data_IF_716922262975
#
_entry.id   IF_716922262975
#
_cell.length_a   1.000
_cell.length_b   1.000
_cell.length_c   1.000
_cell.angle_alpha   90.00
_cell.angle_beta   90.00
_cell.angle_gamma   90.00
#
_symmetry.space_group_name_H-M   'P 1'
#
loop_
_entity.id
_entity.type
_entity.pdbx_description
1 polymer ?
#
# COMPACT_ATOMS: atom_id res chain seq x y z
N UNK A 1 8.45 3.23 -2.88
CA UNK A 1 9.56 2.70 -2.88
C UNK A 1 10.33 1.65 -3.11
N UNK A 2 11.02 1.61 -4.28
CA UNK A 2 11.49 -0.04 -4.93
C UNK A 2 12.37 -0.73 -4.05
N UNK A 3 12.35 -1.87 -4.50
CA UNK A 3 13.28 -3.03 -3.92
C UNK A 3 14.94 -2.47 -3.95
N UNK A 4 15.43 -1.93 -5.07
CA UNK A 4 16.79 -1.50 -5.08
C UNK A 4 17.24 -0.10 -4.05
N UNK A 5 16.05 0.80 -4.41
CA UNK A 5 15.76 1.99 -3.44
C UNK A 5 16.56 1.78 -1.99
N UNK A 6 15.85 0.48 -1.64
CA UNK A 6 15.55 0.05 -0.12
C UNK A 6 16.87 -0.39 0.14
N UNK A 7 17.68 -1.70 -0.52
CA UNK A 7 19.11 -1.83 -0.84
C UNK A 7 19.80 -0.72 -0.48
N UNK A 8 19.80 0.28 -1.30
CA UNK A 8 20.82 0.98 -1.05
C UNK A 8 20.99 1.88 0.04
N UNK A 9 19.67 2.48 0.69
CA UNK A 9 19.20 2.69 2.20
C UNK A 9 19.92 2.45 3.05
N UNK A 10 19.45 0.75 2.77
CA UNK A 10 20.09 0.05 3.89
C UNK A 10 21.62 0.26 3.88
N UNK A 11 22.81 -0.22 2.92
CA UNK A 11 23.86 -0.09 2.68
C UNK A 11 24.48 1.47 3.46
N UNK A 12 23.89 2.13 2.74
CA UNK A 12 24.55 3.94 3.29
C UNK A 12 24.35 4.11 4.85
N UNK A 13 22.79 3.56 5.18
CA UNK A 13 22.49 4.54 6.37
C UNK A 13 21.79 3.58 7.49
N UNK A 14 21.91 2.15 7.01
CA UNK A 14 21.19 1.03 7.83
C UNK A 14 19.79 0.85 8.12
N UNK A 15 19.39 -0.29 8.66
CA UNK A 15 18.08 -0.58 8.85
C UNK A 15 17.57 0.10 9.81
N UNK A 16 17.99 1.15 10.94
CA UNK A 16 17.21 1.73 11.38
C UNK A 16 16.47 3.46 10.82
N UNK A 17 17.20 3.75 9.59
CA UNK A 17 16.67 5.01 9.12
C UNK A 17 15.61 4.04 8.23
N UNK A 18 15.57 3.01 7.42
CA UNK A 18 14.34 2.12 7.01
C UNK A 18 13.16 2.26 8.26
N UNK A 19 12.94 1.84 9.40
CA UNK A 19 12.13 1.70 10.32
C UNK A 19 11.70 2.76 10.50
N UNK A 20 12.44 4.08 10.96
CA UNK A 20 11.69 5.34 10.85
C UNK A 20 11.03 5.98 9.65
N UNK A 21 11.47 5.85 8.40
CA UNK A 21 10.87 5.82 7.25
C UNK A 21 9.79 5.28 7.05
N UNK A 22 9.68 3.67 7.65
CA UNK A 22 8.36 3.56 7.07
C UNK A 22 7.26 3.72 8.17
N UNK A 23 7.80 4.03 9.47
CA UNK A 23 7.30 4.57 10.18
C UNK A 23 6.08 5.69 9.75
N UNK A 24 6.86 6.76 9.74
CA UNK A 24 6.37 7.88 9.24
C UNK A 24 5.61 8.02 7.56
N UNK A 25 6.04 7.15 6.76
CA UNK A 25 5.31 6.97 5.53
C UNK A 25 4.02 6.14 5.73
N UNK A 26 3.73 5.21 7.12
CA UNK A 26 2.82 5.05 7.85
C UNK A 26 1.45 6.08 7.85
N UNK A 27 2.12 7.07 9.03
CA UNK A 27 1.46 7.98 9.45
C UNK A 27 1.44 9.14 8.20
N UNK A 28 2.04 9.14 6.92
CA UNK A 28 1.18 9.99 5.72
C UNK A 28 0.43 9.51 5.38
N UNK A 29 0.36 7.83 4.86
CA UNK A 29 -0.93 7.10 4.68
C UNK A 29 -1.99 7.01 5.00
N UNK A 30 -2.47 7.05 6.55
CA UNK A 30 -3.38 7.47 7.67
C UNK A 30 -3.69 9.07 7.12
N UNK A 31 -2.76 10.01 7.43
CA UNK A 31 -3.70 11.14 7.10
C UNK A 31 -4.05 11.28 5.96
N UNK A 32 -3.71 11.01 4.60
CA UNK A 32 -4.10 10.71 3.73
C UNK A 32 -5.44 10.46 3.50
N UNK A 33 -5.91 9.84 4.89
CA UNK A 33 -7.31 9.18 4.63
C UNK A 33 -8.40 9.78 4.15
N UNK A 34 -8.15 11.47 4.02
CA UNK A 34 -9.00 12.17 3.81
C UNK A 34 -9.31 12.77 2.30
N UNK A 35 -7.97 12.09 1.41
CA UNK A 35 -8.80 11.82 0.61
C UNK A 35 -9.43 11.13 0.03
N UNK A 36 -9.48 9.76 0.33
CA UNK A 36 -10.93 9.36 0.22
C UNK A 36 -12.33 8.82 0.78
N UNK A 37 -12.52 10.79 1.08
CA UNK A 37 -13.65 11.30 0.81
C UNK A 37 -14.23 10.75 -0.20
N UNK A 38 -13.80 11.20 -2.13
CA UNK A 38 -14.13 10.67 -2.80
C UNK A 38 -13.55 9.19 -3.26
N UNK A 39 -14.42 7.93 -2.94
CA UNK A 39 -13.24 6.74 -3.02
C UNK A 39 -12.83 6.11 -4.50
N UNK A 40 -11.79 5.60 -4.99
CA UNK A 40 -10.63 5.58 -6.08
C UNK A 40 -11.61 5.02 -7.26
N UNK A 41 -11.79 3.77 -6.16
CA UNK A 41 -12.80 2.30 -7.15
C UNK A 41 -13.53 3.24 -7.87
N UNK A 42 -14.59 3.59 -6.87
CA UNK A 42 -15.54 4.55 -7.99
C UNK A 42 -15.57 5.72 -8.58
N UNK A 43 -14.56 6.56 -8.48
CA UNK A 43 -13.99 7.27 -9.77
C UNK A 43 -13.55 7.00 -10.68
N UNK A 44 -13.36 5.86 -10.73
CA UNK A 44 -12.50 4.95 -11.76
C UNK A 44 -13.67 4.55 -12.89
N UNK A 45 -14.33 3.72 -11.89
CA UNK A 45 -15.43 2.90 -12.41
C UNK A 45 -16.62 4.08 -12.85
N UNK A 46 -16.75 5.02 -12.49
CA UNK A 46 -17.75 6.31 -13.03
C UNK A 46 -17.39 7.19 -14.10
N UNK A 47 -16.06 7.01 -13.65
CA UNK A 47 -15.50 8.04 -15.16
C UNK A 47 -15.38 7.09 -16.43
N UNK A 48 -15.28 6.00 -16.20
CA UNK A 48 -15.28 4.66 -17.84
C UNK A 48 -16.58 4.34 -18.17
N UNK A 49 -17.89 4.36 -17.29
CA UNK A 49 -19.25 4.21 -17.33
C UNK A 49 -20.05 5.51 -17.86
N UNK A 50 -19.14 6.94 -17.61
CA UNK A 50 -19.54 7.67 -18.07
C UNK A 50 -18.85 8.83 -19.00
N UNK A 51 -18.61 9.41 -20.46
CA UNK A 51 -18.65 10.42 -21.01
C UNK A 51 -19.02 11.79 -20.15
N UNK A 52 -19.06 11.70 -19.11
CA UNK A 52 -19.27 13.09 -18.31
C UNK A 52 -18.50 14.01 -17.75
N UNK A 53 -17.88 15.09 -18.94
CA UNK A 53 -16.80 16.01 -18.81
C UNK A 53 -17.14 16.60 -17.38
N UNK A 54 -18.25 16.69 -16.73
CA UNK A 54 -18.61 17.30 -15.25
C UNK A 54 -18.09 16.48 -14.23
N UNK A 55 -18.17 15.09 -14.18
CA UNK A 55 -17.60 14.83 -12.54
C UNK A 55 -15.85 14.72 -12.98
N UNK A 56 -15.31 14.65 -14.14
CA UNK A 56 -13.99 14.66 -14.84
C UNK A 56 -13.47 16.20 -13.78
N UNK A 57 -14.67 17.22 -13.84
CA UNK A 57 -14.38 18.74 -13.05
C UNK A 57 -14.35 18.27 -11.52
N UNK A 58 -15.28 17.72 -11.60
CA UNK A 58 -15.67 17.53 -9.94
C UNK A 58 -14.62 16.70 -9.28
N UNK A 59 -14.21 15.74 -9.67
CA UNK A 59 -12.58 14.90 -9.48
C UNK A 59 -11.43 15.85 -9.31
N UNK A 60 -11.29 16.82 -9.94
CA UNK A 60 -9.96 17.93 -10.29
C UNK A 60 -10.43 18.31 -9.16
N UNK A 61 -11.11 18.99 -8.98
CA UNK A 61 -11.73 20.02 -8.09
C UNK A 61 -11.78 19.36 -6.61
N UNK A 62 -12.21 18.00 -6.06
CA UNK A 62 -11.63 17.11 -5.11
C UNK A 62 -10.26 17.27 -4.09
N UNK A 63 -9.96 17.45 -5.63
CA UNK A 63 -7.80 17.12 -4.74
C UNK A 63 -7.44 18.50 -5.14
N UNK A 64 -8.07 19.37 -5.82
CA UNK A 64 -7.85 21.10 -5.11
C UNK A 64 -8.27 21.08 -3.36
N UNK A 65 -9.27 20.73 -3.44
CA UNK A 65 -9.63 21.29 -2.10
C UNK A 65 -9.08 20.61 -0.91
N UNK A 66 -8.72 19.10 -1.23
CA UNK A 66 -8.13 18.56 -0.44
C UNK A 66 -6.52 19.21 0.06
N UNK A 67 -5.85 19.04 -1.39
CA UNK A 67 -5.07 19.88 -1.79
C UNK A 67 -4.44 21.14 -0.64
N UNK A 68 -5.49 22.66 -0.26
CA UNK A 68 -5.82 23.38 0.41
C UNK A 68 -5.72 22.84 1.78
N UNK A 69 -6.12 22.04 2.37
CA UNK A 69 -5.93 21.24 3.57
C UNK A 69 -4.47 20.83 3.85
N UNK A 70 -4.32 20.44 3.29
CA UNK A 70 -2.56 19.89 3.33
C UNK A 70 -1.90 21.33 3.22
N UNK A 71 -1.57 21.83 2.51
CA UNK A 71 -1.00 23.10 2.17
C UNK A 71 -1.17 23.92 3.83
N UNK A 72 -2.73 23.90 4.33
CA UNK A 72 -2.98 24.35 5.98
C UNK A 72 -2.00 23.99 7.01
N UNK A 73 -2.04 22.17 6.93
CA UNK A 73 -1.56 21.63 7.90
C UNK A 73 0.19 21.66 7.40
N UNK A 74 0.83 21.86 6.09
CA UNK A 74 2.07 21.86 6.15
C UNK A 74 3.01 23.74 6.76
N UNK A 75 1.68 24.41 6.77
CA UNK A 75 2.45 25.44 7.74
C UNK A 75 1.98 24.89 9.13
N UNK A 76 1.25 24.60 9.61
CA UNK A 76 1.59 23.89 11.40
C UNK A 76 2.78 23.30 11.27
N UNK A 77 2.65 21.74 10.48
CA UNK A 77 3.72 21.06 10.22
C UNK A 77 5.33 21.67 10.71
N UNK A 78 5.24 22.92 9.75
CA UNK A 78 6.63 23.62 9.66
C UNK A 78 7.21 24.29 10.91
N UNK A 79 5.98 24.95 12.05
CA UNK A 79 6.11 25.49 13.08
C UNK A 79 6.46 24.31 14.23
N UNK A 80 6.11 23.50 14.22
CA UNK A 80 6.90 22.30 15.32
C UNK A 80 8.17 21.93 14.33
N UNK A 81 8.13 21.15 13.50
CA UNK A 81 9.75 20.86 12.83
C UNK A 81 9.40 20.84 11.56
N UNK A 82 11.23 20.76 11.04
CA UNK A 82 11.27 20.54 9.80
C UNK A 82 10.97 19.19 8.99
N UNK A 83 10.86 18.46 9.74
CA UNK A 83 10.61 16.70 9.61
C UNK A 83 8.61 16.53 9.57
N UNK A 84 7.96 17.36 10.61
CA UNK A 84 6.70 17.55 9.96
C UNK A 84 6.23 18.30 8.86
N UNK A 85 7.22 19.43 8.28
CA UNK A 85 6.74 19.94 7.41
C UNK A 85 6.87 19.41 5.87
N UNK A 86 8.68 18.36 5.81
CA UNK A 86 8.63 17.87 4.71
C UNK A 86 7.37 16.53 4.73
N UNK A 87 7.36 15.33 6.14
CA UNK A 87 6.01 14.88 5.86
C UNK A 87 4.84 14.75 5.09
N UNK A 88 4.03 16.48 5.97
CA UNK A 88 3.04 16.87 5.27
C UNK A 88 3.24 17.09 3.69
N UNK A 89 4.52 18.09 3.47
CA UNK A 89 4.53 17.91 1.58
C UNK A 89 4.67 16.37 0.77
N UNK A 90 5.39 15.54 1.46
CA UNK A 90 5.28 14.66 0.90
C UNK A 90 4.27 13.79 0.64
N UNK A 91 2.91 14.10 1.91
CA UNK A 91 1.60 13.71 1.92
C UNK A 91 0.93 14.51 0.28
N UNK A 92 1.33 15.66 0.68
CA UNK A 92 0.85 16.46 -0.36
C UNK A 92 1.12 15.80 -2.05
N UNK A 93 2.38 15.37 -2.04
CA UNK A 93 2.45 14.64 -3.24
C UNK A 93 2.09 13.57 -3.70
N UNK A 94 1.78 12.64 -2.65
CA UNK A 94 1.55 11.52 -2.82
C UNK A 94 -0.55 11.68 -2.84
N UNK A 95 -1.25 12.70 -2.72
CA UNK A 95 -2.46 13.05 -2.85
C UNK A 95 -2.46 13.20 -4.54
N UNK A 96 -1.65 14.06 -5.09
CA UNK A 96 -1.68 14.50 -6.42
C UNK A 96 -1.57 12.74 -7.21
N UNK A 97 -0.50 11.89 -6.89
CA UNK A 97 0.17 10.89 -7.28
C UNK A 97 -1.62 9.43 -7.29
N UNK A 98 -2.72 10.06 -6.72
CA UNK A 98 -3.51 9.20 -6.73
C UNK A 98 -4.36 9.58 -7.43
N UNK A 99 -4.79 11.08 -7.59
CA UNK A 99 -5.31 11.17 -8.80
C UNK A 99 -5.15 10.80 -10.24
N UNK A 100 -3.45 11.10 -10.54
CA UNK A 100 -2.74 10.56 -11.59
C UNK A 100 -3.00 9.29 -11.71
N UNK A 101 -3.22 8.26 -10.48
CA UNK A 101 -3.31 6.49 -11.00
C UNK A 101 -4.68 7.07 -11.28
N UNK A 102 -5.84 7.15 -10.69
CA UNK A 102 -7.03 7.04 -11.03
C UNK A 102 -7.32 7.61 -12.63
N UNK A 103 -7.12 8.41 -12.81
CA UNK A 103 -7.41 9.13 -14.16
C UNK A 103 -6.51 8.11 -14.96
N UNK A 104 -5.33 8.06 -14.66
CA UNK A 104 -4.61 7.17 -15.85
C UNK A 104 -5.48 5.63 -15.59
N UNK A 105 -5.84 5.12 -14.91
CA UNK A 105 -6.50 3.19 -15.01
C UNK A 105 -7.69 3.80 -15.48
N UNK A 106 -8.88 4.76 -15.55
CA UNK A 106 -9.90 4.96 -16.16
C UNK A 106 -10.01 5.22 -17.31
N UNK A 107 -8.63 5.91 -18.05
CA UNK A 107 -8.56 6.36 -19.07
C UNK A 107 -7.58 5.16 -20.05
N UNK A 108 -7.58 4.01 -19.29
CA UNK A 108 -6.60 3.45 -19.89
C UNK A 108 -4.81 3.62 -20.46
N UNK A 109 -4.99 4.80 -20.02
CA UNK A 109 -3.20 5.01 -20.21
C UNK A 109 -1.78 4.84 -19.27
N UNK A 110 -2.11 3.37 -18.73
CA UNK A 110 -1.35 2.95 -17.95
C UNK A 110 0.19 2.65 -18.39
N UNK A 111 0.62 2.64 -19.73
CA UNK A 111 1.57 2.53 -20.22
C UNK A 111 2.38 3.79 -19.85
N UNK A 112 1.99 5.33 -19.92
CA UNK A 112 2.75 6.32 -19.97
C UNK A 112 2.60 6.37 -18.21
N UNK A 113 1.88 6.56 -17.48
CA UNK A 113 2.08 6.50 -15.79
C UNK A 113 3.07 5.34 -15.59
N UNK A 114 3.01 4.04 -15.62
CA UNK A 114 4.34 3.06 -15.21
C UNK A 114 5.76 3.83 -15.91
N UNK A 115 5.75 4.24 -17.42
CA UNK A 115 6.83 4.70 -17.62
C UNK A 115 7.56 5.83 -16.74
N UNK A 116 6.35 6.89 -16.11
CA UNK A 116 6.87 8.04 -15.49
C UNK A 116 7.27 7.76 -14.03
N UNK A 117 6.93 6.55 -13.64
CA UNK A 117 6.90 5.57 -12.08
C UNK A 117 8.29 5.28 -12.35
N UNK A 118 8.52 4.12 -13.30
CA UNK A 118 10.01 4.09 -13.41
C UNK A 118 10.92 4.76 -14.03
N UNK A 119 10.76 5.88 -14.12
CA UNK A 119 11.57 7.42 -14.68
C UNK A 119 11.77 7.61 -13.13
N UNK A 120 10.88 8.19 -12.59
CA UNK A 120 10.77 8.35 -10.91
C UNK A 120 11.78 7.60 -9.63
N UNK A 121 11.64 6.78 -10.04
CA UNK A 121 11.93 5.22 -9.42
C UNK A 121 13.89 5.50 -9.95
N UNK A 122 13.96 5.40 -11.11
CA UNK A 122 14.88 5.58 -11.82
C UNK A 122 15.96 6.98 -11.19
N UNK A 123 15.27 7.83 -10.98
CA UNK A 123 15.48 9.27 -10.54
C UNK A 123 16.19 9.44 -8.93
N UNK A 124 14.85 8.95 -8.59
CA UNK A 124 15.40 8.26 -6.47
C UNK A 124 16.67 7.63 -6.85
N UNK A 125 16.52 6.38 -7.62
CA UNK A 125 17.83 5.67 -7.30
C UNK A 125 19.35 6.27 -7.73
N UNK A 126 19.60 7.15 -8.78
CA UNK A 126 20.56 7.82 -9.01
C UNK A 126 20.83 9.24 -7.35
N UNK A 127 19.82 9.37 -7.36
CA UNK A 127 19.86 10.61 -6.10
C UNK A 127 20.55 10.00 -4.99
N UNK A 128 19.79 8.84 -4.57
CA UNK A 128 20.72 8.10 -3.49
C UNK A 128 22.22 7.85 -3.49
N UNK A 129 22.79 7.68 -4.99
CA UNK A 129 24.10 6.87 -4.82
C UNK A 129 25.22 8.40 -4.39
N UNK A 130 24.74 9.48 -4.62
CA UNK A 130 25.07 10.72 -4.79
C UNK A 130 25.15 11.05 -2.78
N UNK A 131 24.53 10.47 -2.44
CA UNK A 131 24.95 10.88 -0.54
C UNK A 131 25.44 9.44 0.00
N UNK A 132 26.76 10.11 0.73
CA UNK A 132 27.06 9.39 1.49
C UNK A 132 26.49 8.98 2.94
N UNK A 133 25.98 9.70 3.13
CA UNK A 133 24.85 9.27 4.63
C UNK A 133 23.58 10.10 4.62
N UNK A 134 22.52 9.07 4.64
CA UNK A 134 21.42 9.99 4.61
C UNK A 134 20.37 10.14 5.71
N UNK A 135 19.91 11.09 6.06
CA UNK A 135 19.23 11.38 7.09
C UNK A 135 17.25 11.28 6.57
N UNK A 136 16.62 11.11 7.73
CA UNK A 136 14.75 11.09 7.34
C UNK A 136 14.55 12.55 6.58
N UNK A 137 15.20 13.61 7.26
CA UNK A 137 14.69 14.72 6.52
C UNK A 137 15.15 14.41 4.83
N UNK A 138 16.33 13.92 4.24
CA UNK A 138 17.12 14.21 3.30
C UNK A 138 16.43 12.92 2.30
N UNK A 139 15.81 11.82 3.10
CA UNK A 139 15.16 10.88 2.14
C UNK A 139 13.94 11.61 1.53
N UNK A 140 12.72 11.92 2.69
CA UNK A 140 11.93 12.65 2.59
C UNK A 140 11.89 13.98 1.68
N UNK A 141 12.82 14.50 1.70
CA UNK A 141 13.56 15.31 0.04
C UNK A 141 13.76 14.72 -0.60
N UNK A 142 14.94 13.85 -0.90
CA UNK A 142 14.26 13.41 -2.79
C UNK A 142 13.26 12.68 -3.24
N UNK A 143 12.42 11.31 -2.32
CA UNK A 143 11.18 11.72 -2.48
C UNK A 143 10.22 12.64 -3.21
N UNK A 144 9.94 13.83 -2.17
CA UNK A 144 9.32 14.81 -2.42
C UNK A 144 9.63 15.72 -4.15
N UNK A 145 10.94 15.36 -4.00
CA UNK A 145 11.35 15.82 -5.72
C UNK A 145 11.19 15.18 -6.48
N UNK A 146 11.18 13.79 -6.23
CA UNK A 146 10.84 13.12 -7.66
C UNK A 146 9.72 13.28 -7.65
N UNK A 147 8.82 12.79 -6.65
CA UNK A 147 7.28 12.85 -6.82
C UNK A 147 6.43 13.97 -7.40
N UNK A 148 7.11 15.20 -6.98
CA UNK A 148 6.81 16.44 -7.52
C UNK A 148 7.25 16.67 -9.46
N UNK A 149 8.32 16.25 -9.24
CA UNK A 149 8.83 15.81 -10.63
C UNK A 149 7.72 15.20 -11.70
N UNK A 150 7.29 13.84 -11.14
CA UNK A 150 6.31 13.29 -11.60
C UNK A 150 5.42 13.65 -12.40
N UNK A 151 4.67 14.49 -10.77
CA UNK A 151 3.12 14.97 -11.18
C UNK A 151 3.82 16.02 -12.29
N UNK A 152 4.34 17.17 -11.96
CA UNK A 152 4.53 18.07 -13.01
C UNK A 152 4.84 17.34 -14.59
N UNK A 153 5.52 16.65 -14.55
CA UNK A 153 5.80 15.87 -15.88
C UNK A 153 4.19 15.46 -16.91
N UNK A 154 3.53 14.42 -16.00
CA UNK A 154 2.41 14.28 -15.88
C UNK A 154 1.56 15.29 -16.72
N UNK A 155 1.46 16.50 -15.84
CA UNK A 155 0.59 17.82 -16.06
C UNK A 155 1.37 19.02 -17.99
N UNK A 156 3.02 18.59 -17.84
CA UNK A 156 3.24 19.28 -19.18
C UNK A 156 2.97 18.00 -20.39
N UNK A 157 3.02 17.16 -19.70
CA UNK A 157 2.55 15.76 -21.29
C UNK A 157 1.25 15.76 -21.45
N UNK A 158 0.54 16.15 -20.32
CA UNK A 158 -1.04 15.86 -20.55
C UNK A 158 -1.81 16.83 -20.14
N UNK A 159 -1.85 18.28 -20.92
CA UNK A 159 -2.15 19.72 -20.97
C UNK A 159 -3.47 19.87 -21.02
N UNK A 160 -4.36 18.98 -21.54
CA UNK A 160 -5.87 18.91 -21.49
C UNK A 160 -6.17 18.66 -19.86
N UNK A 161 -5.36 18.25 -19.08
CA UNK A 161 -5.88 17.94 -17.33
C UNK A 161 -5.72 19.46 -16.62
N UNK A 162 -4.87 19.86 -17.08
CA UNK A 162 -4.15 21.06 -16.54
C UNK A 162 -5.34 22.59 -16.39
N UNK A 163 -5.81 22.21 -17.62
CA UNK A 163 -6.97 23.45 -17.93
C UNK A 163 -8.54 23.07 -17.40
N UNK A 164 -8.91 22.24 -16.82
CA UNK A 164 -9.78 22.13 -15.97
C UNK A 164 -10.75 22.93 -15.32
N UNK A 165 -11.49 23.42 -15.37
CA UNK A 165 -11.96 24.35 -14.52
C UNK A 165 -12.62 23.70 -13.10
N UNK A 166 -12.31 24.86 -12.34
CA UNK A 166 -12.85 23.61 -10.74
C UNK A 166 -14.17 24.46 -10.33
N UNK A 167 -15.15 23.25 -9.90
CA UNK A 167 -16.45 22.98 -9.39
C UNK A 167 -16.36 23.99 -8.00
N UNK A 168 -17.35 25.16 -7.95
CA UNK A 168 -17.95 25.67 -7.05
C UNK A 168 -17.89 24.57 -5.62
N UNK A 169 -17.38 25.46 -4.87
CA UNK A 169 -17.08 24.66 -3.14
C UNK A 169 -18.78 24.45 -2.63
N UNK A 170 -19.42 25.08 -2.92
CA UNK A 170 -21.01 25.09 -2.43
C UNK A 170 -21.28 23.43 -2.99
N UNK A 171 -21.18 23.31 -4.60
CA UNK A 171 -21.47 22.32 -5.45
C UNK A 171 -20.55 21.15 -5.12
N UNK A 172 -19.64 20.92 -4.54
CA UNK A 172 -18.62 20.05 -4.48
C UNK A 172 -19.31 19.69 -2.77
N UNK A 173 -19.63 20.40 -1.90
CA UNK A 173 -20.53 19.91 -0.91
C UNK A 173 -21.54 19.51 -0.89
N UNK A 174 -22.24 20.11 -1.70
CA UNK A 174 -23.88 19.47 -1.85
C UNK A 174 -23.52 18.05 -2.41
N UNK A 175 -22.53 17.94 -3.39
CA UNK A 175 -22.34 16.40 -4.38
C UNK A 175 -22.20 15.69 -3.26
N UNK A 176 -21.26 15.63 -2.16
CA UNK A 176 -20.54 15.03 -1.44
C UNK A 176 -21.48 14.36 -0.10
N UNK A 177 -22.88 15.13 0.36
CA UNK A 177 -23.95 15.20 0.64
C UNK A 177 -24.74 14.15 0.43
N UNK A 178 -25.14 14.48 -0.83
CA UNK A 178 -25.79 13.71 -1.99
C UNK A 178 -25.52 12.19 -1.68
N UNK A 179 -23.93 11.68 -2.05
CA UNK A 179 -23.71 10.84 -2.68
C UNK A 179 -22.98 9.87 -0.92
N UNK A 180 -23.03 10.76 0.18
CA UNK A 180 -22.51 9.70 1.44
C UNK A 180 -23.08 8.63 1.85
N UNK A 181 -24.71 8.57 1.62
CA UNK A 181 -24.87 7.13 1.74
C UNK A 181 -24.01 5.83 0.78
N UNK A 182 -24.23 6.61 -0.53
CA UNK A 182 -23.90 5.00 -2.07
C UNK A 182 -22.06 5.14 -1.28
N UNK A 183 -21.57 6.13 -0.80
CA UNK A 183 -19.64 5.71 -0.76
C UNK A 183 -19.43 5.11 0.49
N UNK A 184 -20.68 5.22 1.66
CA UNK A 184 -20.34 4.65 3.01
C UNK A 184 -19.82 2.60 3.15
N UNK A 185 -19.85 2.05 1.84
CA UNK A 185 -19.49 0.96 2.08
C UNK A 185 -17.70 1.21 1.59
N UNK A 186 -17.88 2.40 0.43
CA UNK A 186 -16.29 1.75 0.38
C UNK A 186 -15.11 2.99 1.43
N UNK A 187 -15.98 3.59 2.61
CA UNK A 187 -15.23 4.15 3.28
C UNK A 187 -14.57 3.23 4.33
N UNK A 188 -15.56 2.35 4.87
CA UNK A 188 -15.39 1.36 5.29
C UNK A 188 -14.46 0.54 5.06
N UNK A 189 -14.35 -0.11 3.83
CA UNK A 189 -13.54 -1.13 3.09
C UNK A 189 -11.60 -0.72 3.18
N UNK A 190 -12.08 0.94 2.87
CA UNK A 190 -10.91 2.05 2.54
C UNK A 190 -9.78 1.72 4.05
N UNK A 191 -10.48 2.14 4.69
CA UNK A 191 -10.13 2.47 5.88
C UNK A 191 -9.34 0.99 7.16
N UNK A 192 -10.37 -0.12 7.00
CA UNK A 192 -10.11 -1.08 7.25
C UNK A 192 -8.84 -1.86 6.42
N UNK A 193 -8.49 -1.81 5.36
CA UNK A 193 -7.61 -1.81 4.40
C UNK A 193 -6.01 -1.23 4.92
N UNK A 194 -6.42 0.61 5.27
CA UNK A 194 -5.50 1.44 5.34
C UNK A 194 -4.90 0.76 7.20
N UNK A 195 -6.24 0.56 8.14
CA UNK A 195 -5.25 0.12 9.10
C UNK A 195 -4.96 -1.30 8.84
N UNK A 196 -4.95 -1.86 8.32
CA UNK A 196 -4.00 -3.79 8.23
C UNK A 196 -2.87 -3.21 7.36
N UNK A 197 -2.63 -2.54 6.32
CA UNK A 197 -1.34 -1.89 5.79
C UNK A 197 -0.52 -0.80 6.59
N UNK A 198 -0.62 0.09 7.34
CA UNK A 198 0.03 1.26 7.35
C UNK A 198 -0.46 1.49 9.05
N UNK A 199 -1.97 1.46 9.77
CA UNK A 199 -2.45 1.21 11.09
C UNK A 199 -1.10 0.43 11.94
N UNK A 200 -1.12 -0.89 11.43
CA UNK A 200 -0.11 -2.02 12.16
C UNK A 200 1.22 -1.18 12.33
N UNK A 201 1.63 -0.91 11.25
CA UNK A 201 3.44 -0.54 11.28
C UNK A 201 3.41 0.96 12.07
N UNK A 202 2.31 1.74 12.54
CA UNK A 202 2.57 3.04 13.51
C UNK A 202 2.00 2.05 15.01
N UNK A 203 1.37 1.23 15.26
CA UNK A 203 1.21 0.31 16.43
C UNK A 203 2.59 -0.29 16.80
N UNK A 204 2.98 -1.16 15.72
CA UNK A 204 4.27 -1.72 16.07
C UNK A 204 5.50 -0.58 16.32
N UNK A 205 5.41 0.12 15.64
CA UNK A 205 6.96 1.44 15.60
C UNK A 205 6.41 2.10 16.44
N UNK A 206 5.28 2.49 17.58
CA UNK A 206 5.68 3.37 18.39
C UNK A 206 5.96 1.81 19.69
N UNK A 207 6.16 1.32 19.93
CA UNK A 207 6.38 -0.60 20.49
C UNK A 207 8.04 -0.30 20.69
N UNK A 208 8.38 -0.92 19.10
CA UNK A 208 9.46 -1.33 19.36
C UNK A 208 10.73 -0.28 18.57
N UNK A 209 11.61 -1.14 18.82
CA UNK A 209 12.68 -0.12 18.18
C UNK A 209 13.27 0.19 16.69
N UNK A 210 13.43 1.40 15.73
CA UNK A 210 13.71 1.74 14.82
C UNK A 210 14.28 0.21 13.38
N UNK A 211 15.33 0.01 14.55
CA UNK A 211 16.18 -1.05 13.86
C UNK A 211 15.48 -2.47 13.55
N UNK A 212 14.58 -2.66 14.37
CA UNK A 212 13.69 -4.27 14.45
C UNK A 212 12.73 -3.78 13.53
N UNK A 213 11.95 -2.76 13.34
CA UNK A 213 10.95 -1.86 12.46
C UNK A 213 11.33 -2.27 11.09
N UNK A 214 12.59 -1.86 10.70
CA UNK A 214 13.45 -1.91 9.53
C UNK A 214 13.52 -3.25 8.87
N UNK A 215 14.05 -4.03 9.98
CA UNK A 215 14.33 -5.76 9.28
C UNK A 215 12.74 -5.85 9.10
N UNK A 216 11.33 -5.45 10.17
CA UNK A 216 10.24 -6.10 9.51
C UNK A 216 9.99 -5.49 8.04
N UNK A 217 10.23 -4.07 7.95
CA UNK A 217 9.91 -3.35 6.63
C UNK A 217 10.38 -4.00 5.37
N UNK A 218 11.76 -4.48 5.49
CA UNK A 218 12.46 -5.43 4.51
C UNK A 218 11.87 -6.61 4.00
N UNK A 219 11.58 -7.44 5.11
CA UNK A 219 10.46 -8.55 5.40
C UNK A 219 9.25 -8.17 4.68
N UNK A 220 8.85 -7.51 4.59
CA UNK A 220 7.14 -6.82 3.88
C UNK A 220 7.57 -6.56 2.57
N UNK A 221 9.03 -5.68 2.51
CA UNK A 221 9.40 -5.63 0.87
C UNK A 221 9.69 -7.04 0.08
N UNK A 222 10.14 -7.73 0.02
CA UNK A 222 10.20 -8.64 -0.27
C UNK A 222 8.89 -10.04 -0.27
N UNK A 223 8.35 -10.00 0.37
CA UNK A 223 6.85 -10.32 0.35
C UNK A 223 6.28 -10.03 -0.53
N UNK A 224 6.11 -8.08 -0.71
CA UNK A 224 5.25 -7.49 -1.13
C UNK A 224 5.58 -8.01 -2.97
N UNK A 225 6.86 -8.34 -3.04
CA UNK A 225 7.91 -8.32 -4.41
C UNK A 225 6.92 -9.40 -5.15
N UNK A 226 7.36 -10.80 -4.31
CA UNK A 226 7.18 -12.43 -4.50
C UNK A 226 5.42 -12.45 -4.60
N UNK A 227 4.87 -12.12 -3.37
CA UNK A 227 3.08 -11.84 -3.45
C UNK A 227 2.26 -10.98 -4.85
N UNK A 228 3.28 -10.12 -5.04
CA UNK A 228 2.75 -9.36 -6.47
C UNK A 228 2.61 -10.00 -7.58
N UNK A 229 3.88 -11.22 -7.70
CA UNK A 229 4.09 -11.97 -8.85
C UNK A 229 2.97 -12.95 -8.97
N UNK A 230 2.49 -13.76 -7.42
CA UNK A 230 1.39 -14.88 -7.58
C UNK A 230 0.36 -13.61 -7.70
N UNK A 231 0.02 -12.52 -7.18
CA UNK A 231 -1.24 -11.97 -7.69
C UNK A 231 -1.63 -11.83 -9.26
N UNK A 232 -0.55 -11.59 -9.70
CA UNK A 232 -0.84 -11.94 -11.53
C UNK A 232 -1.95 -12.96 -12.05
N UNK A 233 -2.10 -14.44 -11.27
CA UNK A 233 -2.58 -15.30 -11.43
C UNK A 233 -4.34 -15.05 -10.88
N UNK A 234 -4.34 -13.92 -9.80
CA UNK A 234 -5.42 -13.22 -9.42
C UNK A 234 -5.91 -12.90 -10.34
N UNK A 235 -5.31 -12.31 -11.56
CA UNK A 235 -6.23 -11.21 -12.36
C UNK A 235 -6.13 -12.44 -13.77
N UNK A 236 -5.92 -13.61 -14.25
CA UNK A 236 -6.37 -14.29 -14.90
C UNK A 236 -7.16 -15.16 -14.39
N UNK A 237 -7.30 -15.29 -12.55
CA UNK A 237 -8.76 -15.97 -12.54
C UNK A 237 -9.69 -15.19 -12.15
N UNK A 238 -10.14 -13.77 -12.30
CA UNK A 238 -10.76 -12.92 -12.63
C UNK A 238 -11.76 -12.95 -13.62
N UNK A 239 -11.41 -13.87 -15.09
CA UNK A 239 -12.01 -14.34 -15.86
C UNK A 239 -13.57 -15.58 -15.73
N UNK A 240 -14.37 -15.54 -15.88
CA UNK A 240 -15.18 -16.66 -15.48
C UNK A 240 -15.11 -17.73 -16.29
N UNK A 241 -14.46 -17.66 -17.40
CA UNK A 241 -13.72 -18.98 -18.58
C UNK A 241 -12.97 -19.47 -17.74
N UNK A 242 -11.96 -18.91 -17.52
CA UNK A 242 -10.49 -18.86 -16.81
C UNK A 242 -11.00 -19.75 -15.45
N UNK A 243 -11.82 -19.03 -14.66
CA UNK A 243 -12.42 -19.48 -13.58
C UNK A 243 -12.98 -21.09 -13.33
N UNK A 244 -13.66 -20.99 -14.79
CA UNK A 244 -14.59 -22.25 -14.09
C UNK A 244 -13.47 -23.46 -15.31
N UNK A 245 -12.67 -23.05 -16.07
CA UNK A 245 -11.82 -24.05 -16.45
C UNK A 245 -10.33 -24.28 -15.23
N UNK A 246 -10.48 -23.99 -15.02
CA UNK A 246 -9.11 -23.85 -13.73
C UNK A 246 -9.59 -24.31 -12.47
N UNK A 247 -11.04 -24.34 -12.04
CA UNK A 247 -11.53 -24.51 -10.63
C UNK A 247 -11.03 -25.98 -10.74
N UNK A 248 -11.20 -26.90 -11.44
CA UNK A 248 -10.94 -28.46 -11.31
C UNK A 248 -9.48 -28.68 -11.01
N UNK A 249 -8.83 -28.01 -11.29
CA UNK A 249 -7.05 -27.77 -11.54
C UNK A 249 -6.57 -27.01 -10.41
N UNK A 250 -7.28 -26.55 -9.20
CA UNK A 250 -7.15 -25.86 -8.07
C UNK A 250 -6.45 -26.36 -7.17
N UNK A 251 -7.23 -27.71 -6.81
CA UNK A 251 -6.33 -27.99 -5.64
C UNK A 251 -5.20 -28.00 -5.33
N UNK A 252 -3.68 -28.52 -5.77
CA UNK A 252 -2.29 -28.53 -5.81
C UNK A 252 -1.99 -27.05 -6.10
N UNK A 253 -2.37 -26.24 -6.51
CA UNK A 253 -1.65 -25.47 -7.11
C UNK A 253 -1.77 -24.05 -5.90
N UNK A 254 -2.51 -23.63 -5.24
CA UNK A 254 -2.27 -22.81 -3.46
C UNK A 254 -1.11 -23.06 -3.53
N UNK A 255 -0.90 -24.80 -3.27
CA UNK A 255 -0.11 -24.96 -2.60
C UNK A 255 1.37 -25.08 -3.05
N UNK A 256 1.70 -25.29 -4.54
CA UNK A 256 2.79 -24.92 -4.94
C UNK A 256 3.36 -23.56 -4.58
N UNK A 257 2.22 -22.47 -4.93
CA UNK A 257 1.72 -21.39 -5.15
C UNK A 257 2.77 -20.87 -3.58
N UNK A 258 2.34 -21.61 -2.56
CA UNK A 258 2.83 -21.44 -1.32
C UNK A 258 4.10 -21.60 -0.95
N UNK A 259 4.49 -22.58 -1.87
CA UNK A 259 6.07 -23.08 -1.83
C UNK A 259 6.86 -22.26 -2.33
N UNK A 260 6.58 -22.23 -3.69
CA UNK A 260 7.47 -20.90 -4.16
C UNK A 260 7.71 -19.64 -3.52
N UNK A 261 6.12 -18.85 -2.94
CA UNK A 261 6.37 -17.90 -2.52
C UNK A 261 7.02 -18.16 -1.28
N UNK A 262 6.99 -18.91 -0.34
CA UNK A 262 8.30 -19.27 0.85
C UNK A 262 9.32 -19.32 0.69
N UNK A 263 9.50 -20.11 -0.49
CA UNK A 263 11.24 -20.19 -1.31
C UNK A 263 11.76 -19.02 -1.19
N UNK A 264 10.91 -17.99 -1.89
CA UNK A 264 11.10 -16.79 -2.72
C UNK A 264 11.39 -15.65 -2.19
N UNK A 265 10.39 -15.68 -1.11
CA UNK A 265 10.20 -14.68 0.36
C UNK A 265 11.47 -14.83 0.83
N UNK A 266 12.06 -16.12 1.48
CA UNK A 266 13.01 -16.65 2.38
C UNK A 266 14.47 -16.28 1.77
N UNK A 267 14.39 -16.80 0.45
CA UNK A 267 15.76 -16.36 0.10
C UNK A 267 16.00 -15.00 -0.77
N UNK A 268 14.76 -14.15 -1.01
CA UNK A 268 14.86 -12.57 -1.31
C UNK A 268 15.57 -11.90 0.41
N UNK A 269 14.98 -12.11 1.54
CA UNK A 269 15.03 -12.04 2.44
C UNK A 269 16.87 -12.48 2.89
N UNK A 270 16.54 -13.15 2.89
CA UNK A 270 17.95 -13.68 3.29
C UNK A 270 19.38 -13.02 2.70
N UNK A 271 19.07 -12.94 1.15
CA UNK A 271 20.54 -12.78 0.44
C UNK A 271 20.19 -10.55 0.88
N UNK A 272 19.21 -10.22 1.09
CA UNK A 272 19.21 -8.77 1.56
C UNK A 272 19.78 -8.33 2.55
N UNK A 273 19.48 -9.39 3.53
CA UNK A 273 20.21 -9.36 4.76
C UNK A 273 21.28 -9.67 4.89
N UNK A 274 22.41 -10.62 4.18
CA UNK A 274 23.57 -10.90 4.03
C UNK A 274 24.37 -9.98 3.45
N UNK A 275 23.90 -9.31 2.37
CA UNK A 275 24.64 -8.40 1.48
C UNK A 275 24.21 -7.02 2.06
N UNK A 276 23.85 -7.13 3.09
CA UNK A 276 23.95 -6.18 4.47
C UNK A 276 24.64 -6.14 5.44
N UNK A 277 25.35 -6.99 5.84
CA UNK A 277 26.62 -7.26 6.54
C UNK A 277 25.91 -7.52 8.02
N UNK A 278 24.65 -7.85 8.11
CA UNK A 278 23.99 -8.21 9.12
C UNK A 278 23.75 -9.56 9.76
N UNK A 279 23.76 -9.99 10.93
CA UNK A 279 23.47 -11.82 11.41
C UNK A 279 21.75 -11.90 10.81
N UNK A 280 21.93 -13.00 10.25
CA UNK A 280 20.43 -13.16 9.78
C UNK A 280 19.73 -13.62 10.73
N UNK A 281 18.65 -13.52 10.99
CA UNK A 281 17.27 -13.53 12.12
C UNK A 281 16.56 -14.82 11.26
N UNK A 282 17.18 -16.15 11.78
CA UNK A 282 16.70 -17.29 10.83
C UNK A 282 15.41 -17.69 11.59
N UNK A 283 15.21 -17.74 12.60
CA UNK A 283 14.04 -18.11 12.86
C UNK A 283 12.59 -16.77 12.53
N UNK A 284 12.89 -16.02 12.90
CA UNK A 284 11.43 -14.77 12.77
C UNK A 284 11.81 -15.06 11.03
N UNK A 285 12.94 -14.94 10.31
CA UNK A 285 12.64 -15.23 8.73
C UNK A 285 11.90 -16.28 8.46
N UNK A 286 12.06 -17.55 9.13
CA UNK A 286 11.70 -18.48 8.56
C UNK A 286 10.12 -18.52 9.00
N UNK A 287 9.43 -17.94 9.93
CA UNK A 287 7.95 -18.13 10.99
C UNK A 287 7.76 -17.16 9.74
N UNK A 288 8.12 -15.31 9.48
CA UNK A 288 7.59 -14.84 8.73
C UNK A 288 7.12 -15.22 7.23
N UNK A 289 7.98 -16.24 6.75
CA UNK A 289 7.78 -16.73 5.44
C UNK A 289 6.50 -17.47 5.49
N UNK A 290 6.49 -18.13 5.96
CA UNK A 290 4.85 -19.11 6.66
C UNK A 290 3.75 -18.33 5.88
N UNK A 291 3.57 -17.29 6.10
CA UNK A 291 2.55 -16.07 5.90
C UNK A 291 1.86 -16.38 4.50
N UNK A 292 2.60 -16.92 3.50
CA UNK A 292 2.23 -17.05 1.90
C UNK A 292 1.71 -18.22 1.56
N UNK A 293 1.75 -18.91 2.94
CA UNK A 293 0.90 -20.33 2.02
C UNK A 293 -0.75 -19.98 2.90
N UNK A 294 -0.94 -19.09 3.74
CA UNK A 294 -2.82 -18.84 4.07
C UNK A 294 -2.98 -17.75 2.77
N UNK A 295 -2.35 -16.91 2.69
CA UNK A 295 -2.29 -15.83 1.41
C UNK A 295 -2.67 -16.77 -0.02
N UNK A 296 -1.86 -17.25 -0.30
CA UNK A 296 -1.41 -18.35 -1.84
C UNK A 296 -3.31 -19.22 -1.73
N UNK A 297 -3.48 -19.48 -0.39
CA UNK A 297 -5.16 -19.84 -0.69
C UNK A 297 -6.52 -18.76 -0.52
N UNK A 298 -5.82 -17.97 0.33
CA UNK A 298 -7.03 -16.57 0.15
C UNK A 298 -7.13 -16.15 -1.27
N UNK A 299 -6.20 -15.57 -2.11
CA UNK A 299 -6.20 -15.45 -3.23
C UNK A 299 -7.25 -16.58 -3.95
N UNK A 300 -7.75 -17.78 -4.13
CA UNK A 300 -8.37 -18.42 -5.06
C UNK A 300 -9.97 -18.26 -4.12
N UNK A 301 -10.22 -18.23 -2.96
CA UNK A 301 -11.14 -17.97 -1.92
C UNK A 301 -11.79 -16.71 -2.79
N UNK A 302 -11.12 -15.73 -2.54
CA UNK A 302 -11.40 -14.17 -2.59
C UNK A 302 -11.81 -14.01 -4.23
N UNK A 303 -11.16 -14.99 -5.11
CA UNK A 303 -11.86 -14.85 -6.46
C UNK A 303 -13.10 -15.59 -6.76
N UNK A 304 -13.52 -16.52 -6.24
CA UNK A 304 -14.94 -17.02 -5.54
C UNK A 304 -15.78 -16.21 -5.12
N UNK A 305 -15.57 -15.17 -4.23
CA UNK A 305 -16.35 -14.62 -3.41
C UNK A 305 -16.49 -13.19 -3.98
N UNK A 306 -15.38 -12.73 -4.71
CA UNK A 306 -15.55 -11.61 -5.92
C UNK A 306 -16.50 -11.71 -6.54
N UNK A 307 -16.38 -12.96 -7.32
CA UNK A 307 -17.47 -14.04 -8.65
C UNK A 307 -19.20 -13.49 -8.22
N UNK A 308 -19.35 -13.99 -6.83
CA UNK A 308 -20.15 -13.97 -6.37
C UNK A 308 -20.90 -12.36 -5.29
N UNK A 309 -19.72 -11.80 -5.90
CA UNK A 309 -20.35 -10.27 -5.21
C UNK A 309 -20.16 -10.42 -3.53
N UNK A 310 -19.80 -11.20 -2.87
CA UNK A 310 -19.80 -11.44 -1.51
C UNK A 310 -18.49 -10.38 -0.57
N UNK A 311 -18.34 -9.37 -0.77
CA UNK A 311 -17.50 -7.95 -0.54
C UNK A 311 -17.36 -8.18 1.22
N UNK A 312 -18.46 -8.41 1.83
CA UNK A 312 -18.84 -8.14 3.05
C UNK A 312 -17.99 -9.34 3.80
N UNK A 313 -18.20 -10.44 3.19
CA UNK A 313 -17.03 -11.36 3.19
C UNK A 313 -15.72 -10.77 4.30
N UNK A 314 -14.69 -10.46 2.63
CA UNK A 314 -13.70 -9.85 2.47
C UNK A 314 -13.48 -9.32 3.50
N UNK A 315 -14.41 -8.30 3.81
CA UNK A 315 -14.25 -6.70 5.18
C UNK A 315 -14.17 -7.50 6.37
N UNK A 316 -14.79 -8.44 6.83
CA UNK A 316 -15.02 -9.16 8.01
C UNK A 316 -13.55 -9.83 8.22
N UNK A 317 -12.72 -10.29 7.04
CA UNK A 317 -11.47 -10.97 7.05
C UNK A 317 -10.74 -10.08 7.21
N UNK A 318 -10.44 -9.02 6.69
CA UNK A 318 -9.68 -7.63 7.23
C UNK A 318 -10.05 -7.45 8.67
N UNK A 319 -10.81 -7.17 8.96
CA UNK A 319 -11.32 -6.67 10.87
C UNK A 319 -10.95 -8.52 11.87
N UNK A 320 -11.05 -10.05 11.06
CA UNK A 320 -10.67 -10.80 11.98
C UNK A 320 -8.90 -10.01 11.88
N UNK A 321 -8.84 -10.25 10.71
CA UNK A 321 -7.32 -10.25 10.32
C UNK A 321 -6.46 -8.91 11.69
N UNK A 322 -7.10 -8.03 11.45
CA UNK A 322 -6.70 -6.98 12.48
C UNK A 322 -6.65 -7.06 13.87
N UNK A 323 -7.74 -7.64 14.32
CA UNK A 323 -7.84 -8.26 15.88
C UNK A 323 -7.49 -9.37 16.52
N UNK A 324 -6.99 -10.33 15.63
CA UNK A 324 -5.78 -11.29 16.12
C UNK A 324 -4.71 -10.48 16.17
N UNK A 325 -4.16 -9.83 14.90
CA UNK A 325 -2.71 -9.44 14.92
C UNK A 325 -2.61 -8.13 16.19
N UNK A 326 -3.57 -7.73 16.73
CA UNK A 326 -3.32 -6.85 18.01
C UNK A 326 -3.38 -7.70 19.25
N UNK A 327 -4.42 -8.70 19.33
CA UNK A 327 -4.21 -9.72 20.21
C UNK A 327 -3.07 -10.61 20.68
N UNK A 328 -2.45 -11.21 19.44
CA UNK A 328 -1.46 -12.11 19.60
C UNK A 328 0.01 -11.02 19.91
N UNK A 329 0.09 -9.49 19.14
CA UNK A 329 0.88 -8.87 19.08
C UNK A 329 1.42 -8.46 20.70
N UNK A 330 -0.12 -8.09 21.40
CA UNK A 330 -0.12 -7.50 22.99
C UNK A 330 0.49 -8.83 23.59
N UNK A 331 0.16 -10.26 23.50
CA UNK A 331 0.41 -11.28 24.08
C UNK A 331 1.90 -11.75 24.11
N UNK A 332 2.65 -11.35 23.17
CA UNK A 332 3.72 -11.94 22.73
C UNK A 332 4.66 -10.60 22.94
N UNK A 333 4.55 -9.61 23.54
CA UNK A 333 5.10 -8.27 23.29
C UNK A 333 6.73 -8.36 24.69
N UNK A 334 6.32 -9.03 24.95
CA UNK A 334 7.13 -8.73 26.21
C UNK A 334 8.66 -10.45 25.55
N UNK A 335 8.23 -11.05 24.50
CA UNK A 335 9.58 -11.69 24.16
C UNK A 335 10.22 -10.84 22.74
N UNK A 336 10.99 -11.77 22.14
CA UNK A 336 11.81 -11.17 21.11
C UNK A 336 10.78 -10.12 19.98
N UNK A 337 11.17 -9.15 19.78
CA UNK A 337 10.17 -8.02 20.11
C UNK A 337 9.81 -8.51 17.65
N UNK A 338 11.18 -9.13 16.97
CA UNK A 338 11.12 -9.28 15.77
C UNK A 338 10.60 -10.73 16.05
N UNK A 339 10.42 -11.42 16.36
CA UNK A 339 10.24 -13.03 16.62
C UNK A 339 8.21 -12.58 16.79
N UNK A 340 7.86 -11.72 18.13
CA UNK A 340 6.65 -11.52 18.38
C UNK A 340 5.58 -10.42 16.94
N UNK A 341 6.37 -10.01 16.28
CA UNK A 341 5.78 -9.05 15.18
C UNK A 341 5.43 -10.35 14.16
N UNK A 342 6.78 -11.19 13.70
CA UNK A 342 6.27 -12.60 12.30
C UNK A 342 5.55 -13.43 12.72
N UNK A 343 5.21 -13.57 14.14
CA UNK A 343 4.42 -14.51 14.87
C UNK A 343 2.99 -13.47 14.32
N UNK A 344 2.84 -12.54 14.90
CA UNK A 344 1.41 -12.04 15.34
C UNK A 344 1.09 -11.75 13.77
N UNK A 345 1.49 -11.36 12.91
CA UNK A 345 1.43 -11.63 11.04
C UNK A 345 1.17 -13.02 10.50
N UNK A 346 1.64 -13.95 10.90
CA UNK A 346 1.92 -15.06 10.43
C UNK A 346 0.29 -15.80 11.09
N UNK A 347 0.03 -15.68 12.28
CA UNK A 347 -0.63 -16.10 12.83
C UNK A 347 -2.27 -15.36 12.33
N UNK A 348 -1.86 -14.13 12.27
CA UNK A 348 -3.19 -13.42 12.07
C UNK A 348 -3.68 -13.71 10.37
N UNK A 349 -2.76 -13.88 9.53
CA UNK A 349 -3.31 -14.31 8.32
C UNK A 349 -3.53 -15.97 8.12
N UNK A 350 -3.09 -16.74 9.29
CA UNK A 350 -3.49 -17.57 8.91
C UNK A 350 -5.14 -18.13 9.82
N UNK A 351 -5.39 -17.44 11.13
CA UNK A 351 -6.82 -17.60 11.64
C UNK A 351 -7.46 -17.12 10.95
N UNK A 352 -7.23 -15.67 9.95
CA UNK A 352 -8.25 -14.82 9.10
C UNK A 352 -8.44 -16.11 8.02
N UNK A 353 -7.50 -16.71 7.29
CA UNK A 353 -7.56 -17.75 6.39
C UNK A 353 -8.86 -18.71 7.07
N UNK A 354 -8.34 -19.23 7.95
CA UNK A 354 -9.51 -20.35 8.91
C UNK A 354 -10.85 -19.85 8.66
N UNK A 355 -11.08 -18.54 9.15
CA UNK A 355 -12.58 -18.00 9.29
C UNK A 355 -12.95 -17.70 7.68
N UNK A 356 -12.15 -17.27 6.83
CA UNK A 356 -12.50 -17.47 5.18
C UNK A 356 -13.30 -18.96 4.91
N UNK A 357 -12.15 -19.60 5.32
CA UNK A 357 -12.51 -21.20 4.56
C UNK A 357 -13.88 -21.44 5.43
N UNK A 358 -14.04 -21.16 6.21
CA UNK A 358 -15.41 -21.62 7.27
C UNK A 358 -17.03 -20.81 6.58
N UNK A 359 -16.12 -19.39 6.24
CA UNK A 359 -17.57 -18.91 5.81
C UNK A 359 -18.04 -19.08 4.15
N UNK A 360 -16.98 -19.54 3.35
CA UNK A 360 -16.89 -19.18 2.09
C UNK A 360 -17.75 -20.75 1.64
N UNK A 361 -17.63 -21.74 2.53
CA UNK A 361 -18.17 -23.19 1.73
C UNK A 361 -17.01 -24.09 0.98
N UNK A 362 -16.35 -23.01 1.01
CA UNK A 362 -15.12 -23.81 -0.47
C UNK A 362 -13.97 -24.28 0.48
N UNK A 363 -13.87 -25.90 0.12
CA UNK A 363 -12.94 -26.85 0.35
C UNK A 363 -13.57 -27.59 1.65
#
# INVERSE_FOLDING_TARGET
MSFFSTWLIVHTSGFELIGIFAYWNAFVAMISLIVYLLPPNFSIIYLQEKENNHFDQMLFSHYVYISLVFVFLSFIGFYFSLLYFLVVCFALCAIWLNYIDIVSQANNRLHSYFGLKFFSASGIAVVLLLFEKLTIETLFLIYIVSNFFTISMYFIVHRSFADRKIVSLSYYIFYMKAHYQTFRGYYLDIIAKRLKDSGLILMIGALVAPNVLGIFSIFQKCASFVVGNIRILESLLLSKVNFLQYKTHSGNMPLLLGTIGFVGIFSLSAMFLYSSNHSIPWAELLVYSLFVFPISRVIFIRNTLLMQYQTGVLNRYTVWFISVFVAVFMLTLNYDQLLAICLAYTLSETIAYLYLKKVSGAF
#
